data_IF_332891038824
#
_entry.id   IF_332891038824
#
_cell.length_a   1.000
_cell.length_b   1.000
_cell.length_c   1.000
_cell.angle_alpha   90.00
_cell.angle_beta   90.00
_cell.angle_gamma   90.00
#
_symmetry.space_group_name_H-M   'P 1'
#
loop_
_entity.id
_entity.type
_entity.pdbx_description
1 polymer ?
#
# COMPACT_ATOMS: atom_id res chain seq x y z
N UNK A 1 -3.97 -8.53 11.58
CA UNK A 1 -3.56 -8.11 10.19
C UNK A 1 -1.97 -7.22 11.47
N UNK A 2 -0.76 -7.71 10.52
CA UNK A 2 0.46 -7.13 11.25
C UNK A 2 1.46 -6.31 9.61
N UNK A 3 0.64 -5.36 9.67
CA UNK A 3 1.44 -4.46 8.74
C UNK A 3 2.58 -3.82 9.63
N UNK A 4 3.50 -4.44 9.02
CA UNK A 4 4.79 -4.10 9.79
C UNK A 4 5.33 -2.49 9.05
N UNK A 5 4.97 -1.32 9.92
CA UNK A 5 5.13 -0.01 10.18
C UNK A 5 6.89 -0.02 9.42
N UNK A 6 6.43 0.64 8.54
CA UNK A 6 7.68 0.86 7.82
C UNK A 6 8.66 2.25 8.56
N UNK A 7 9.66 1.72 9.55
CA UNK A 7 10.22 3.47 10.13
C UNK A 7 11.11 4.19 9.06
N UNK A 8 11.01 5.19 9.31
CA UNK A 8 12.06 5.90 8.20
C UNK A 8 13.77 5.94 8.82
N UNK A 9 14.45 6.19 8.17
CA UNK A 9 16.07 6.41 8.78
C UNK A 9 16.25 6.71 10.05
N UNK A 10 15.59 7.71 10.49
CA UNK A 10 15.11 8.46 11.66
C UNK A 10 14.45 7.53 13.29
N UNK A 11 13.90 6.59 12.58
CA UNK A 11 13.15 5.48 13.46
C UNK A 11 11.52 6.26 13.60
N UNK A 12 11.19 6.88 12.72
CA UNK A 12 9.88 7.85 12.83
C UNK A 12 8.66 6.75 11.61
N UNK A 13 7.89 6.38 12.11
CA UNK A 13 6.21 5.65 11.53
C UNK A 13 6.11 6.68 10.55
N UNK A 14 5.82 6.13 9.15
CA UNK A 14 5.57 6.74 8.16
C UNK A 14 4.37 5.98 7.43
N UNK A 15 3.81 7.05 6.71
CA UNK A 15 2.36 6.80 5.97
C UNK A 15 3.29 6.37 4.40
N UNK A 16 3.09 5.13 3.83
CA UNK A 16 2.97 4.35 2.78
C UNK A 16 2.46 4.31 1.62
N UNK A 17 2.37 4.55 0.50
CA UNK A 17 1.51 4.49 -0.56
C UNK A 17 1.88 3.19 -1.23
N UNK A 18 0.60 2.09 -1.40
CA UNK A 18 0.96 0.75 -2.22
C UNK A 18 0.68 1.47 -3.50
N UNK A 19 1.30 1.11 -4.78
CA UNK A 19 1.61 1.00 -6.56
C UNK A 19 1.26 0.00 -6.79
N UNK A 20 0.31 -0.62 -7.76
CA UNK A 20 -0.20 -1.72 -8.28
C UNK A 20 -0.03 -1.41 -9.54
N UNK A 21 1.13 -2.08 -10.67
CA UNK A 21 0.43 -2.06 -11.91
C UNK A 21 -0.80 -2.92 -12.65
N UNK A 22 -1.73 -2.91 -12.38
CA UNK A 22 -3.23 -2.92 -13.28
C UNK A 22 -3.69 -2.17 -12.29
N UNK A 23 -5.11 -3.25 -12.09
CA UNK A 23 -6.10 -2.98 -11.39
C UNK A 23 -6.54 -3.90 -9.77
N UNK A 24 -5.98 -3.69 -8.63
CA UNK A 24 -6.67 -4.24 -7.52
C UNK A 24 -8.18 -4.15 -6.73
N UNK A 25 -8.99 -5.55 -7.61
CA UNK A 25 -9.89 -5.93 -7.39
C UNK A 25 -10.18 -6.37 -5.95
N UNK A 26 -11.61 -6.18 -5.20
CA UNK A 26 -12.24 -7.07 -4.58
C UNK A 26 -13.76 -7.46 -5.53
N UNK A 27 -14.66 -8.68 -4.84
CA UNK A 27 -15.42 -8.77 -5.69
C UNK A 27 -16.40 -8.38 -4.63
N UNK A 28 -16.42 -7.77 -3.59
CA UNK A 28 -17.20 -6.69 -2.91
C UNK A 28 -17.24 -5.48 -3.06
N UNK A 29 -18.00 -5.00 -3.34
CA UNK A 29 -18.03 -3.65 -3.77
C UNK A 29 -17.39 -2.30 -3.19
N UNK A 30 -17.04 -2.51 -1.75
CA UNK A 30 -15.93 -1.71 -0.52
C UNK A 30 -14.81 -2.69 0.17
N UNK A 31 -13.61 -1.77 -0.48
CA UNK A 31 -12.67 -2.54 0.05
C UNK A 31 -12.25 -2.23 1.51
N UNK A 32 -13.07 -1.29 1.93
CA UNK A 32 -13.30 -1.02 3.30
C UNK A 32 -13.39 -1.92 4.40
N UNK A 33 -12.73 -2.16 5.93
CA UNK A 33 -12.50 -3.42 6.78
C UNK A 33 -12.43 -4.82 5.67
N UNK A 34 -11.94 -4.75 4.45
CA UNK A 34 -11.53 -6.05 3.93
C UNK A 34 -10.21 -6.25 4.13
N UNK A 35 -9.47 -7.51 4.47
CA UNK A 35 -8.08 -7.70 4.73
C UNK A 35 -7.61 -7.99 2.72
N UNK A 36 -6.85 -6.81 2.13
CA UNK A 36 -6.60 -7.29 1.25
C UNK A 36 -5.20 -8.12 1.07
N UNK A 37 -4.81 -8.90 1.81
CA UNK A 37 -4.11 -9.56 2.06
C UNK A 37 -2.89 -9.42 3.12
N UNK A 38 -1.78 -10.22 2.87
CA UNK A 38 -0.66 -10.20 4.09
C UNK A 38 0.46 -9.89 3.42
N UNK A 39 1.24 -8.93 3.63
CA UNK A 39 2.94 -8.69 3.35
C UNK A 39 3.83 -9.11 4.27
N UNK A 40 5.10 -9.60 3.46
CA UNK A 40 5.93 -10.28 4.37
C UNK A 40 7.50 -9.60 3.68
N UNK A 41 8.36 -9.26 4.53
CA UNK A 41 9.25 -8.43 4.51
C UNK A 41 10.43 -9.31 3.88
N UNK A 42 11.62 -9.08 3.37
CA UNK A 42 12.22 -10.58 2.75
C UNK A 42 13.40 -9.90 3.86
N UNK A 43 14.39 -10.55 4.04
CA UNK A 43 15.73 -10.50 5.15
C UNK A 43 16.65 -9.58 4.50
N UNK A 44 16.44 -9.24 3.01
CA UNK A 44 17.80 -8.33 2.69
C UNK A 44 17.20 -7.68 1.88
N UNK A 45 17.08 -6.16 1.79
CA UNK A 45 16.89 -5.27 0.87
C UNK A 45 15.84 -4.45 0.96
N UNK A 46 15.12 -3.61 0.26
CA UNK A 46 13.88 -3.05 0.35
C UNK A 46 12.75 -3.88 -0.24
N UNK A 47 13.16 -5.28 -0.20
CA UNK A 47 12.27 -6.13 -1.15
C UNK A 47 10.97 -6.73 -0.12
N UNK A 48 9.94 -7.00 -0.55
CA UNK A 48 8.40 -7.49 -0.19
C UNK A 48 8.47 -8.35 -0.88
N UNK A 49 7.42 -9.43 -0.20
CA UNK A 49 6.28 -9.74 -0.91
C UNK A 49 4.43 -9.68 -0.28
N UNK A 50 3.57 -10.07 -1.28
CA UNK A 50 2.48 -9.72 -0.79
C UNK A 50 1.79 -10.97 -1.02
N UNK A 51 0.81 -11.25 -0.36
CA UNK A 51 -0.11 -12.23 -0.82
C UNK A 51 -1.32 -12.17 -0.62
N UNK A 52 -2.08 -12.36 -1.92
CA UNK A 52 -3.32 -11.31 -1.59
C UNK A 52 -4.60 -12.68 -2.76
N UNK A 53 -5.46 -13.41 -2.12
CA UNK A 53 -6.24 -14.52 -2.88
C UNK A 53 -5.37 -15.18 -2.87
N UNK A 54 -4.85 -16.07 -4.37
CA UNK A 54 -4.86 -17.16 -4.73
C UNK A 54 -2.91 -16.53 -5.20
N UNK A 55 -2.60 -15.31 -5.27
CA UNK A 55 -2.11 -14.63 -6.13
C UNK A 55 -0.69 -13.90 -5.39
N UNK A 56 1.12 -14.16 -6.17
CA UNK A 56 1.86 -13.53 -4.54
C UNK A 56 2.43 -12.20 -5.73
N UNK A 57 2.81 -11.54 -5.28
CA UNK A 57 3.24 -10.00 -5.71
C UNK A 57 4.51 -9.44 -5.23
N UNK A 58 5.45 -9.70 -5.85
CA UNK A 58 6.43 -8.60 -5.88
C UNK A 58 6.63 -7.60 -5.42
N UNK A 59 6.82 -7.01 -4.66
CA UNK A 59 7.12 -5.84 -4.28
C UNK A 59 8.58 -5.34 -3.65
N UNK A 60 8.71 -3.98 -3.98
CA UNK A 60 9.93 -3.20 -3.93
C UNK A 60 9.44 -1.84 -3.29
N UNK A 61 10.32 -1.31 -2.10
CA UNK A 61 9.80 -0.02 -1.26
C UNK A 61 11.17 0.77 -1.87
N UNK A 62 10.59 2.17 -2.53
CA UNK A 62 11.25 3.34 -3.09
C UNK A 62 10.94 4.50 -2.90
N UNK A 63 12.00 5.49 -2.24
CA UNK A 63 11.98 6.57 -2.08
C UNK A 63 11.04 7.71 -3.15
N UNK A 64 10.19 8.49 -2.99
CA UNK A 64 9.35 9.24 -3.79
C UNK A 64 10.56 10.56 -4.74
N UNK A 65 10.52 10.37 -5.22
CA UNK A 65 11.25 11.77 -6.14
C UNK A 65 10.78 12.77 -5.52
N UNK A 66 9.31 13.04 -5.62
CA UNK A 66 8.90 14.05 -5.08
C UNK A 66 7.65 13.60 -3.75
N UNK A 67 7.78 14.05 -2.90
CA UNK A 67 6.81 13.48 -1.47
C UNK A 67 5.00 14.01 -1.82
N UNK A 68 4.65 12.92 -1.58
CA UNK A 68 2.68 13.44 -1.68
C UNK A 68 2.45 14.10 0.07
N UNK A 69 1.39 14.89 -0.56
CA UNK A 69 0.69 15.22 0.89
C UNK A 69 -0.54 14.70 0.59
N UNK A 70 -1.13 14.07 2.18
CA UNK A 70 -2.30 13.47 2.01
C UNK A 70 -3.05 14.35 2.62
N UNK A 71 -4.03 14.88 2.01
CA UNK A 71 -5.47 16.02 1.90
C UNK A 71 -6.81 15.29 2.62
N UNK A 72 -7.26 15.62 3.51
CA UNK A 72 -8.45 15.45 4.17
C UNK A 72 -9.62 16.01 3.31
N UNK A 73 -10.57 15.77 2.71
CA UNK A 73 -11.48 16.35 1.89
C UNK A 73 -12.62 16.73 2.34
N UNK A 74 -12.89 15.83 3.84
CA UNK A 74 -13.90 15.93 4.44
C UNK A 74 -14.60 17.28 5.24
N UNK A 75 -13.68 18.13 4.76
CA UNK A 75 -13.62 19.97 5.10
C UNK A 75 -14.45 20.75 3.76
N UNK A 76 -14.56 20.27 2.89
CA UNK A 76 -14.93 20.45 1.43
C UNK A 76 -16.17 20.82 1.13
N UNK A 77 -17.08 21.85 2.01
CA UNK A 77 -18.47 21.87 2.24
C UNK A 77 -18.43 23.01 0.74
N UNK A 78 -19.09 22.55 -0.55
CA UNK A 78 -19.02 23.16 -1.57
C UNK A 78 -20.20 24.24 -1.79
N UNK A 79 -20.49 24.96 -0.34
CA UNK A 79 -21.61 25.79 -1.12
C UNK A 79 -20.92 27.23 0.48
N UNK A 80 -19.40 27.40 0.82
CA UNK A 80 -19.35 28.39 1.52
C UNK A 80 -18.13 29.20 0.51
N UNK A 81 -18.46 30.39 -0.29
CA UNK A 81 -17.72 31.10 -0.91
C UNK A 81 -17.17 31.96 0.13
N UNK A 82 -16.77 31.18 1.23
CA UNK A 82 -15.47 32.13 2.10
C UNK A 82 -13.99 31.71 1.45
N UNK A 83 -13.86 33.11 1.04
CA UNK A 83 -12.21 33.42 0.47
C UNK A 83 -10.86 32.23 0.95
N UNK A 84 -11.31 31.72 2.41
CA UNK A 84 -9.90 31.16 3.27
C UNK A 84 -10.41 29.88 3.20
N UNK A 85 -10.10 28.90 2.11
CA UNK A 85 -10.35 27.44 2.17
C UNK A 85 -9.11 26.29 2.09
N UNK A 86 -9.46 26.61 4.06
CA UNK A 86 -7.91 25.77 4.17
C UNK A 86 -7.81 24.46 3.76
N UNK A 87 -7.17 23.52 3.61
CA UNK A 87 -6.94 22.29 2.95
C UNK A 87 -6.11 21.85 4.21
N UNK A 88 -7.05 20.60 4.87
CA UNK A 88 -6.24 19.79 5.99
C UNK A 88 -5.26 18.66 5.32
N UNK A 89 -3.84 19.16 6.34
CA UNK A 89 -2.81 18.06 5.43
C UNK A 89 -2.65 17.00 6.99
N UNK A 90 -2.54 15.50 6.67
CA UNK A 90 -3.19 14.73 7.02
C UNK A 90 -1.50 14.04 7.76
N UNK A 91 -1.11 14.08 6.30
CA UNK A 91 0.07 12.78 6.42
C UNK A 91 1.07 13.72 5.34
N UNK A 92 2.71 12.80 5.04
CA UNK A 92 3.50 13.09 3.92
C UNK A 92 3.69 11.82 3.93
N UNK A 93 3.92 11.45 2.76
CA UNK A 93 4.23 10.16 1.88
C UNK A 93 5.51 10.60 1.08
N UNK A 94 6.51 10.05 1.56
CA UNK A 94 7.87 10.18 1.31
C UNK A 94 8.35 8.75 0.93
N UNK A 95 7.69 7.72 0.61
CA UNK A 95 7.94 6.19 0.26
C UNK A 95 7.06 5.37 -0.04
N UNK A 96 7.06 4.54 -1.56
CA UNK A 96 6.16 4.09 -2.01
C UNK A 96 6.33 2.52 -2.06
N UNK A 97 5.51 1.51 -2.17
CA UNK A 97 6.03 0.37 -2.52
C UNK A 97 4.84 0.10 -3.51
N UNK A 98 6.45 -0.57 -4.45
CA UNK A 98 5.85 -0.28 -5.88
C UNK A 98 5.78 -2.16 -6.46
N UNK A 99 4.42 -2.52 -6.71
CA UNK A 99 4.00 -3.97 -7.10
C UNK A 99 3.71 -3.78 -8.79
N UNK A 100 5.11 -3.54 -9.89
CA UNK A 100 5.60 -3.92 -10.79
C UNK A 100 5.34 -5.24 -11.66
N UNK A 101 5.67 -6.09 -11.13
CA UNK A 101 5.86 -7.57 -11.64
C UNK A 101 4.31 -8.30 -11.59
N UNK A 102 4.81 -9.12 -13.03
CA UNK A 102 3.04 -9.77 -13.05
C UNK A 102 2.76 -11.15 -11.88
N UNK A 103 1.29 -10.79 -11.72
CA UNK A 103 0.81 -11.49 -10.43
C UNK A 103 1.45 -13.20 -10.77
N UNK A 104 2.43 -14.05 -9.80
CA UNK A 104 2.52 -15.47 -9.84
C UNK A 104 1.11 -15.78 -8.67
N UNK A 105 0.49 -17.29 -9.45
CA UNK A 105 0.12 -17.86 -8.94
C UNK A 105 0.40 -18.54 -7.98
N UNK A 106 -0.30 -19.07 -6.82
CA UNK A 106 0.49 -20.23 -5.96
C UNK A 106 0.41 -21.47 -6.87
N UNK A 107 1.11 -22.07 -6.44
CA UNK A 107 0.95 -23.39 -6.90
C UNK A 107 1.68 -24.37 -5.93
N UNK A 108 0.96 -24.65 -5.11
CA UNK A 108 1.08 -26.26 -4.40
C UNK A 108 1.56 -27.30 -5.54
N UNK A 109 2.54 -27.84 -4.65
CA UNK A 109 3.16 -29.06 -4.70
C UNK A 109 2.81 -30.07 -4.06
N UNK A 110 1.66 -30.86 -4.28
CA UNK A 110 1.48 -31.74 -3.37
C UNK A 110 2.80 -32.65 -3.32
N UNK A 111 3.42 -33.27 -1.70
CA UNK A 111 4.38 -33.91 -2.02
C UNK A 111 3.37 -35.12 -2.16
N UNK A 112 4.24 -35.76 -3.28
CA UNK A 112 4.11 -37.01 -4.05
C UNK A 112 4.87 -38.50 -2.47
N UNK A 113 3.90 -38.99 -1.89
CA UNK A 113 4.06 -39.95 -0.94
C UNK A 113 5.28 -40.82 -1.53
N UNK A 114 6.24 -41.19 -0.76
CA UNK A 114 7.36 -41.88 -0.65
C UNK A 114 6.98 -42.97 -0.58
#
# INVERSE_FOLDING_TARGET
MQIKIIPNEAGVQEWVVMEFAGTFSSDEYMLNGLSPGSIIWRKTGDSLVMITGQTILDGTVKKLEKPLLVLDKSRYTKNDDSINSYVNIVGVIKRKISFTSRPKSIITRLATKI
#
